data_IF_651870520850
#
_entry.id   IF_651870520850
#
_cell.length_a   1.000
_cell.length_b   1.000
_cell.length_c   1.000
_cell.angle_alpha   90.00
_cell.angle_beta   90.00
_cell.angle_gamma   90.00
#
_symmetry.space_group_name_H-M   'P 1'
#
loop_
_entity.id
_entity.type
_entity.pdbx_description
1 polymer ?
#
# COMPACT_ATOMS: atom_id res chain seq x y z
N UNK A 1 16.07 -30.50 -6.74
CA UNK A 1 15.06 -29.13 -6.42
C UNK A 1 15.10 -28.29 -5.48
N UNK A 2 15.85 -26.99 -6.52
CA UNK A 2 16.74 -26.15 -5.80
C UNK A 2 15.27 -24.84 -6.04
N UNK A 3 15.21 -24.61 -4.76
CA UNK A 3 13.94 -22.98 -4.38
C UNK A 3 14.37 -22.01 -5.42
N UNK A 4 13.00 -21.36 -5.66
CA UNK A 4 12.96 -20.30 -6.14
C UNK A 4 13.75 -18.67 -5.43
N UNK A 5 14.72 -18.70 -4.92
CA UNK A 5 14.89 -17.76 -4.03
C UNK A 5 16.62 -17.22 -4.18
N UNK A 6 17.17 -17.81 -4.91
CA UNK A 6 18.70 -17.77 -4.94
C UNK A 6 19.22 -16.52 -6.40
N UNK A 7 18.67 -15.75 -6.93
CA UNK A 7 19.29 -15.24 -7.81
C UNK A 7 18.82 -13.55 -7.55
N UNK A 8 19.76 -13.09 -6.36
CA UNK A 8 20.16 -11.96 -6.89
C UNK A 8 21.53 -11.54 -5.64
N UNK A 9 22.92 -12.21 -6.31
CA UNK A 9 24.04 -11.99 -5.75
C UNK A 9 24.00 -10.54 -6.34
N UNK A 10 25.04 -9.89 -5.10
CA UNK A 10 26.21 -8.98 -5.47
C UNK A 10 26.07 -8.23 -7.00
N UNK A 11 26.38 -6.95 -6.48
CA UNK A 11 27.35 -6.23 -7.19
C UNK A 11 27.95 -4.85 -7.00
N UNK A 12 28.97 -4.09 -6.52
CA UNK A 12 29.95 -3.13 -5.69
C UNK A 12 29.29 -2.50 -7.31
N UNK A 13 28.93 -0.78 -7.18
CA UNK A 13 29.59 0.21 -7.43
C UNK A 13 29.82 1.34 -7.23
N UNK A 14 30.57 1.68 -7.06
CA UNK A 14 31.36 3.31 -6.49
C UNK A 14 30.69 4.91 -7.72
N UNK A 15 30.42 5.45 -7.10
CA UNK A 15 30.65 6.85 -8.44
C UNK A 15 29.88 8.06 -7.87
N UNK A 16 30.54 8.50 -7.30
CA UNK A 16 30.78 10.56 -7.04
C UNK A 16 29.44 11.35 -7.19
N UNK A 17 29.46 12.37 -6.30
CA UNK A 17 28.81 13.27 -6.38
C UNK A 17 29.24 14.58 -7.49
N UNK A 18 28.48 15.96 -8.25
CA UNK A 18 29.13 16.82 -7.76
C UNK A 18 28.84 18.16 -7.04
N UNK A 19 29.07 18.96 -6.49
CA UNK A 19 28.45 20.09 -6.51
C UNK A 19 28.54 21.06 -7.41
N UNK A 20 27.40 21.85 -7.46
CA UNK A 20 27.54 23.14 -7.94
C UNK A 20 26.29 24.24 -7.25
N UNK A 21 26.96 25.57 -6.92
CA UNK A 21 26.01 26.55 -5.92
C UNK A 21 25.99 28.09 -6.84
N UNK A 22 25.10 28.93 -6.34
CA UNK A 22 24.63 29.82 -6.52
C UNK A 22 23.24 30.30 -7.61
N UNK A 23 22.10 30.80 -6.98
CA UNK A 23 21.58 32.50 -6.77
C UNK A 23 20.70 32.93 -7.95
N UNK A 24 19.83 33.40 -6.83
CA UNK A 24 19.10 34.44 -7.19
C UNK A 24 17.38 34.33 -7.58
N UNK A 25 16.44 35.58 -7.28
CA UNK A 25 15.08 35.54 -6.77
C UNK A 25 14.01 35.90 -7.81
N UNK A 26 13.00 35.11 -7.52
CA UNK A 26 11.78 35.96 -7.65
C UNK A 26 11.20 36.40 -9.10
N UNK A 27 9.50 36.31 -8.44
CA UNK A 27 8.49 36.73 -7.68
C UNK A 27 7.44 35.64 -7.84
N UNK A 28 6.29 35.40 -6.81
CA UNK A 28 5.28 34.98 -6.29
C UNK A 28 3.95 34.98 -7.51
N UNK A 29 3.46 33.66 -7.40
CA UNK A 29 1.84 33.91 -7.71
C UNK A 29 1.05 32.02 -6.49
N UNK A 30 -0.20 32.14 -5.88
CA UNK A 30 -0.70 31.75 -4.73
C UNK A 30 -1.22 30.26 -4.99
N UNK A 31 -1.59 29.89 -3.81
CA UNK A 31 -2.38 28.50 -3.65
C UNK A 31 -2.38 27.16 -4.84
N UNK A 32 -1.85 25.83 -3.91
CA UNK A 32 -2.48 24.68 -4.18
C UNK A 32 -1.31 23.91 -2.58
N UNK A 33 -2.43 23.59 -1.91
CA UNK A 33 -1.83 22.39 -0.75
C UNK A 33 -0.93 21.81 -0.97
N UNK A 34 0.05 21.58 -0.63
CA UNK A 34 1.60 20.85 -0.45
C UNK A 34 1.08 20.18 0.56
N UNK A 35 1.08 18.71 0.22
CA UNK A 35 1.72 17.54 0.88
C UNK A 35 2.95 17.79 0.96
N UNK A 36 3.24 17.37 2.79
CA UNK A 36 4.82 18.17 3.29
C UNK A 36 5.32 16.80 3.02
N UNK A 37 6.34 16.82 2.55
CA UNK A 37 7.28 15.32 2.55
C UNK A 37 7.85 15.22 3.75
N UNK A 38 7.53 14.28 3.98
CA UNK A 38 8.04 13.81 5.39
C UNK A 38 9.91 13.58 5.59
N UNK A 39 10.11 14.61 6.79
CA UNK A 39 10.98 14.21 7.57
C UNK A 39 10.92 12.71 7.69
N UNK A 40 12.24 12.19 7.74
CA UNK A 40 12.59 10.78 8.06
C UNK A 40 12.68 11.31 9.70
N UNK A 41 11.85 10.91 10.85
CA UNK A 41 12.00 10.34 11.74
C UNK A 41 11.83 8.99 11.77
N UNK A 42 12.32 8.18 12.14
CA UNK A 42 12.52 6.43 11.97
C UNK A 42 11.51 6.22 13.13
N UNK A 43 10.08 6.12 12.70
CA UNK A 43 8.85 5.58 12.82
C UNK A 43 8.64 4.46 13.71
N UNK A 44 9.82 3.55 12.73
CA UNK A 44 9.75 2.03 12.55
C UNK A 44 9.96 1.47 14.44
N UNK A 45 10.57 2.89 14.75
CA UNK A 45 10.88 2.40 16.39
C UNK A 45 9.25 1.84 17.08
N UNK A 46 8.53 2.72 17.37
CA UNK A 46 6.94 1.73 17.27
C UNK A 46 6.69 0.37 16.99
N UNK A 47 7.66 -0.47 16.12
CA UNK A 47 7.34 -1.78 15.61
C UNK A 47 8.44 -2.40 15.97
N UNK A 48 10.19 -2.06 16.75
CA UNK A 48 11.27 -2.16 17.14
C UNK A 48 11.11 -3.48 17.87
N UNK A 49 9.79 -3.57 18.36
CA UNK A 49 8.95 -4.87 19.09
C UNK A 49 8.85 -6.03 18.58
N UNK A 50 9.65 -6.27 16.67
CA UNK A 50 9.05 -7.30 16.23
C UNK A 50 9.87 -8.66 16.77
N UNK A 51 8.67 -9.18 17.59
CA UNK A 51 9.51 -10.34 18.83
C UNK A 51 9.54 -11.50 17.80
N UNK A 52 10.82 -11.54 17.23
CA UNK A 52 11.18 -12.99 16.71
C UNK A 52 11.69 -14.16 17.90
N UNK A 53 10.58 -14.14 18.93
CA UNK A 53 10.40 -15.52 19.77
C UNK A 53 10.16 -16.65 18.91
N UNK A 54 10.73 -17.91 18.93
CA UNK A 54 10.37 -19.56 18.22
C UNK A 54 8.51 -19.16 18.60
N UNK A 55 8.08 -19.55 17.60
CA UNK A 55 6.48 -19.91 17.42
C UNK A 55 5.73 -21.13 18.33
N UNK A 56 5.47 -20.98 19.43
CA UNK A 56 4.73 -22.15 20.12
C UNK A 56 4.45 -23.06 18.91
N UNK A 57 4.85 -24.51 19.12
CA UNK A 57 4.79 -25.54 17.98
C UNK A 57 2.51 -25.71 17.71
N UNK A 58 1.76 -25.28 18.68
CA UNK A 58 0.25 -25.31 18.53
C UNK A 58 -0.16 -24.16 18.88
N UNK A 59 -1.33 -23.39 18.74
CA UNK A 59 -1.73 -22.00 19.18
C UNK A 59 -2.92 -22.14 19.79
N UNK A 60 -3.49 -22.60 20.96
CA UNK A 60 -5.30 -22.64 21.10
C UNK A 60 -5.37 -21.71 21.58
N UNK A 61 -6.57 -20.90 20.62
CA UNK A 61 -7.51 -19.56 20.96
C UNK A 61 -8.32 -20.06 21.85
N UNK A 62 -9.56 -19.72 22.29
CA UNK A 62 -10.80 -19.77 22.47
C UNK A 62 -12.01 -20.36 21.54
N UNK A 63 -12.74 -21.38 21.81
CA UNK A 63 -13.27 -21.96 20.80
C UNK A 63 -14.12 -21.44 20.29
N UNK A 64 -14.76 -20.63 20.76
CA UNK A 64 -16.02 -19.64 20.80
C UNK A 64 -15.32 -18.55 19.35
N UNK A 65 -14.26 -17.72 19.69
CA UNK A 65 -13.44 -17.32 18.77
C UNK A 65 -13.33 -18.28 17.70
N UNK A 66 -12.25 -19.49 17.91
CA UNK A 66 -12.04 -20.14 16.59
C UNK A 66 -13.01 -20.38 15.97
N UNK A 67 -14.35 -21.14 16.56
CA UNK A 67 -15.67 -21.34 15.47
C UNK A 67 -16.02 -20.02 14.61
N UNK A 68 -15.94 -19.19 15.43
CA UNK A 68 -16.48 -17.72 14.90
C UNK A 68 -15.51 -17.52 13.62
N UNK A 69 -14.55 -17.70 13.84
CA UNK A 69 -13.43 -17.27 12.64
C UNK A 69 -13.52 -18.12 11.37
N UNK A 70 -13.30 -19.54 11.75
CA UNK A 70 -13.58 -20.22 10.71
C UNK A 70 -14.71 -20.02 10.23
N UNK A 71 -15.74 -19.70 10.37
CA UNK A 71 -16.89 -19.59 9.89
C UNK A 71 -16.98 -18.72 9.01
N UNK A 72 -16.09 -17.53 9.50
CA UNK A 72 -16.65 -16.54 8.53
C UNK A 72 -15.28 -16.52 7.19
N UNK A 73 -14.12 -17.23 7.46
CA UNK A 73 -13.21 -17.69 6.52
C UNK A 73 -13.88 -18.66 5.58
N UNK A 74 -14.35 -19.18 5.85
CA UNK A 74 -15.48 -20.80 4.94
C UNK A 74 -16.36 -19.79 4.26
N UNK A 75 -17.17 -18.94 4.59
CA UNK A 75 -18.68 -18.24 4.01
C UNK A 75 -18.86 -17.16 4.08
N UNK A 76 -17.63 -16.02 4.88
CA UNK A 76 -17.22 -14.66 4.64
C UNK A 76 -18.52 -14.11 5.56
N UNK A 77 -18.80 -12.66 5.85
CA UNK A 77 -19.56 -12.04 5.94
C UNK A 77 -21.14 -11.88 5.74
N UNK A 78 -21.95 -12.05 6.12
CA UNK A 78 -23.34 -11.27 5.60
C UNK A 78 -23.54 -10.12 4.71
N UNK A 79 -23.91 -9.29 4.14
CA UNK A 79 -23.79 -8.00 3.16
C UNK A 79 -23.92 -7.31 4.31
N UNK A 80 -24.87 -7.36 5.07
CA UNK A 80 -25.46 -6.05 5.91
C UNK A 80 -24.36 -6.36 7.41
N UNK A 81 -23.56 -7.68 7.98
CA UNK A 81 -22.71 -7.51 8.98
C UNK A 81 -21.70 -6.92 8.09
N UNK A 82 -21.06 -7.12 6.99
CA UNK A 82 -20.10 -6.24 6.28
C UNK A 82 -20.39 -4.88 6.30
N UNK A 83 -21.53 -4.61 5.97
CA UNK A 83 -21.68 -2.81 5.24
C UNK A 83 -21.57 -1.95 6.93
N UNK A 84 -22.15 -2.81 7.82
CA UNK A 84 -21.96 -2.56 9.66
C UNK A 84 -20.97 -2.31 9.97
N UNK A 85 -19.96 -3.18 9.80
CA UNK A 85 -18.44 -3.24 10.01
C UNK A 85 -17.77 -1.94 9.23
N UNK A 86 -17.81 -2.16 8.01
CA UNK A 86 -16.80 -0.84 7.05
C UNK A 86 -17.72 0.69 7.51
N UNK A 87 -18.80 0.49 7.55
CA UNK A 87 -19.25 2.12 8.30
C UNK A 87 -18.88 2.41 9.38
N UNK A 88 -18.59 1.96 10.59
CA UNK A 88 -18.06 1.62 11.91
C UNK A 88 -16.57 2.42 11.88
N UNK A 89 -15.32 2.10 11.06
CA UNK A 89 -14.37 1.76 11.59
C UNK A 89 -13.87 2.91 9.62
N UNK A 90 -14.11 4.70 10.72
CA UNK A 90 -13.36 5.08 9.57
C UNK A 90 -11.70 5.02 9.44
N UNK A 91 -11.12 5.60 8.29
CA UNK A 91 -10.00 5.75 8.27
C UNK A 91 -9.44 6.67 9.18
N UNK A 92 -8.38 6.75 9.93
CA UNK A 92 -7.73 7.99 10.91
C UNK A 92 -7.24 9.22 9.88
N UNK A 93 -7.70 9.90 10.17
CA UNK A 93 -7.40 11.54 9.98
C UNK A 93 -5.92 11.80 9.64
N UNK A 94 -4.54 11.59 10.74
CA UNK A 94 -3.72 11.56 10.71
C UNK A 94 -2.91 10.58 9.99
N UNK A 95 -4.05 9.75 9.40
CA UNK A 95 -2.56 8.26 8.57
C UNK A 95 -3.84 7.95 7.13
N UNK A 96 -3.24 8.59 5.94
CA UNK A 96 -4.03 8.76 4.94
C UNK A 96 -3.94 7.72 4.38
N UNK A 97 -3.12 6.98 4.59
CA UNK A 97 -2.43 6.10 3.69
C UNK A 97 -3.85 4.79 4.07
N UNK A 98 -4.05 4.50 5.21
CA UNK A 98 -5.59 3.59 5.75
C UNK A 98 -6.56 3.87 5.04
N UNK A 99 -6.33 3.78 3.54
CA UNK A 99 -7.28 4.38 2.27
C UNK A 99 -7.38 3.22 1.50
N UNK A 100 -8.79 2.82 0.67
CA UNK A 100 -8.18 2.23 -0.58
C UNK A 100 -7.84 3.61 -1.68
N UNK A 101 -6.99 2.46 -2.22
CA UNK A 101 -6.08 3.53 -3.16
C UNK A 101 -6.55 3.36 -3.81
N UNK A 102 -6.88 4.72 -5.48
CA UNK A 102 -7.44 4.73 -6.89
C UNK A 102 -6.25 4.95 -7.58
N UNK A 103 -6.66 4.21 -8.42
CA UNK A 103 -5.51 4.45 -9.66
C UNK A 103 -5.97 6.16 -10.42
N UNK A 104 -5.07 6.65 -10.41
CA UNK A 104 -4.86 7.73 -11.29
C UNK A 104 -6.03 7.88 -12.51
N UNK A 105 -7.01 8.89 -12.54
CA UNK A 105 -8.00 8.63 -13.21
C UNK A 105 -7.52 8.59 -14.95
N UNK A 106 -6.80 9.24 -15.24
CA UNK A 106 -6.30 9.50 -16.38
C UNK A 106 -5.62 7.97 -16.91
N UNK A 107 -5.12 7.52 -16.55
CA UNK A 107 -4.41 6.30 -16.37
C UNK A 107 -5.84 5.19 -16.54
N UNK A 108 -6.60 5.33 -15.82
CA UNK A 108 -7.45 4.58 -15.30
C UNK A 108 -8.73 4.31 -16.91
N UNK A 109 -9.09 6.13 -17.07
CA UNK A 109 -9.39 6.00 -18.24
C UNK A 109 -9.35 5.15 -19.26
N UNK A 110 -7.69 5.29 -19.61
CA UNK A 110 -7.24 4.92 -20.58
C UNK A 110 -7.13 3.73 -20.70
N UNK A 111 -7.05 2.59 -19.77
CA UNK A 111 -6.83 1.47 -19.39
C UNK A 111 -7.96 0.56 -20.01
N UNK A 112 -7.48 -0.66 -20.73
CA UNK A 112 -8.78 -1.82 -20.84
C UNK A 112 -9.32 -2.34 -19.60
N UNK A 113 -10.54 -3.04 -20.15
CA UNK A 113 -11.35 -3.08 -18.92
C UNK A 113 -11.15 -4.49 -18.52
N UNK A 114 -10.33 -5.49 -18.91
CA UNK A 114 -10.05 -6.23 -17.77
C UNK A 114 -9.02 -5.96 -16.51
N UNK A 115 -7.96 -5.34 -16.66
CA UNK A 115 -7.48 -4.59 -15.19
C UNK A 115 -8.05 -3.30 -14.75
N UNK A 116 -9.12 -3.10 -14.82
CA UNK A 116 -10.22 -2.39 -14.40
C UNK A 116 -10.84 -2.91 -13.42
N UNK A 117 -12.08 -3.99 -13.92
CA UNK A 117 -12.53 -5.39 -12.99
C UNK A 117 -11.56 -5.81 -12.18
N UNK A 118 -10.20 -6.19 -12.41
CA UNK A 118 -9.21 -6.85 -11.23
C UNK A 118 -8.84 -5.72 -10.60
N UNK A 119 -8.88 -4.51 -10.50
CA UNK A 119 -8.37 -3.46 -9.65
C UNK A 119 -9.95 -3.41 -8.84
N UNK A 120 -10.58 -3.19 -9.88
CA UNK A 120 -12.25 -2.97 -8.43
C UNK A 120 -12.35 -4.33 -7.37
N UNK A 121 -12.13 -5.55 -7.88
CA UNK A 121 -12.04 -6.25 -6.60
C UNK A 121 -10.98 -6.30 -6.16
N UNK A 122 -9.68 -6.53 -6.66
CA UNK A 122 -8.49 -6.14 -5.40
C UNK A 122 -9.02 -4.61 -4.28
N UNK A 123 -9.92 -3.45 -4.62
CA UNK A 123 -10.29 -2.55 -4.09
C UNK A 123 -11.48 -3.12 -2.69
N UNK A 124 -11.78 -3.96 -3.69
CA UNK A 124 -13.06 -4.61 -2.42
C UNK A 124 -12.29 -4.46 -1.12
N UNK A 125 -11.50 -6.32 -1.69
CA UNK A 125 -10.48 -6.68 -0.35
C UNK A 125 -9.84 -5.24 0.15
N UNK A 126 -9.18 -4.90 -0.34
CA UNK A 126 -8.77 -3.75 0.04
C UNK A 126 -9.27 -2.71 1.38
N UNK A 127 -10.62 -2.59 0.64
CA UNK A 127 -11.63 -2.39 2.17
C UNK A 127 -11.86 -2.38 2.97
N UNK A 128 -12.02 -3.90 3.06
CA UNK A 128 -12.10 -4.95 4.59
C UNK A 128 -10.58 -4.63 5.07
N UNK A 129 -9.52 -4.93 4.17
CA UNK A 129 -7.99 -4.94 5.20
C UNK A 129 -8.11 -3.28 5.70
N UNK A 130 -8.09 -2.03 4.92
CA UNK A 130 -8.09 -0.75 5.58
C UNK A 130 -9.13 -0.66 6.85
N UNK A 131 -10.14 -1.22 6.72
CA UNK A 131 -11.47 -1.17 7.70
C UNK A 131 -11.17 -1.73 8.69
N UNK A 132 -10.42 -3.29 8.70
CA UNK A 132 -10.01 -4.05 9.65
C UNK A 132 -8.37 -3.44 10.19
N UNK A 133 -7.72 -3.00 9.85
CA UNK A 133 -6.47 -2.29 10.36
C UNK A 133 -6.78 -1.30 11.43
N UNK A 134 -7.65 -0.23 10.96
CA UNK A 134 -8.25 0.08 11.84
C UNK A 134 -8.74 -0.09 12.78
N UNK A 135 -9.37 -0.63 13.03
CA UNK A 135 -10.43 -1.44 14.17
C UNK A 135 -9.34 -1.76 15.05
N UNK A 136 -8.05 -2.42 14.58
CA UNK A 136 -7.03 -2.63 15.30
C UNK A 136 -5.95 -2.33 16.03
N UNK A 137 -5.89 -0.74 15.49
CA UNK A 137 -5.13 0.24 15.43
C UNK A 137 -6.02 1.01 16.46
N UNK A 138 -7.29 1.21 16.69
CA UNK A 138 -8.06 1.47 17.46
C UNK A 138 -8.20 0.76 19.00
N UNK A 139 -8.50 -0.83 19.24
CA UNK A 139 -8.57 -1.06 20.47
C UNK A 139 -6.56 -1.24 20.63
N UNK A 140 -5.82 -1.08 19.95
CA UNK A 140 -4.30 -0.93 20.31
C UNK A 140 -3.83 0.60 20.81
N UNK A 141 -4.54 1.75 20.51
CA UNK A 141 -4.50 2.70 20.93
C UNK A 141 -5.17 3.12 22.53
N UNK A 142 -6.35 2.37 22.53
CA UNK A 142 -7.11 2.37 23.86
C UNK A 142 -6.35 1.50 24.97
N UNK A 143 -5.65 0.37 24.56
CA UNK A 143 -5.07 -0.63 25.46
C UNK A 143 -3.42 0.18 25.98
N UNK A 144 -3.18 0.23 25.14
CA UNK A 144 -1.32 1.23 25.18
C UNK A 144 -1.48 2.61 25.99
N UNK A 145 -2.63 3.29 26.00
CA UNK A 145 -2.69 4.62 26.95
C UNK A 145 -2.93 3.94 28.52
N UNK A 146 -3.29 2.70 29.07
CA UNK A 146 -3.44 1.82 30.10
C UNK A 146 -2.40 1.03 30.07
N UNK A 147 -1.75 0.33 29.68
CA UNK A 147 -0.66 -0.56 29.71
C UNK A 147 0.71 -0.62 29.02
N UNK A 148 1.60 -0.35 29.29
CA UNK A 148 3.14 -0.61 28.92
C UNK A 148 3.29 -1.22 27.74
N UNK A 149 3.52 -0.54 26.32
CA UNK A 149 3.27 -1.70 25.22
C UNK A 149 4.86 -2.74 25.56
N UNK A 150 5.60 -1.98 26.27
CA UNK A 150 7.23 -2.85 26.81
C UNK A 150 6.98 -3.58 27.66
N UNK A 151 5.93 -4.07 28.01
CA UNK A 151 5.63 -5.08 29.00
C UNK A 151 4.66 -6.11 29.16
N UNK A 152 3.77 -5.91 27.96
CA UNK A 152 2.15 -6.21 27.70
C UNK A 152 2.43 -7.29 26.46
N UNK A 153 2.47 -8.65 26.68
CA UNK A 153 2.44 -9.54 25.52
C UNK A 153 1.50 -9.15 24.48
N UNK A 154 0.14 -8.75 24.89
CA UNK A 154 -1.03 -8.99 24.04
C UNK A 154 -0.56 -7.49 23.32
N UNK A 155 -0.09 -6.31 23.91
CA UNK A 155 0.01 -5.60 23.01
C UNK A 155 1.07 -5.29 22.55
N UNK A 156 2.30 -5.91 22.23
CA UNK A 156 3.50 -6.13 21.91
C UNK A 156 2.33 -7.45 20.25
N UNK A 157 1.61 -8.25 20.51
CA UNK A 157 1.51 -9.19 19.33
C UNK A 157 -0.12 -8.34 18.78
N UNK A 158 -0.30 -7.26 19.27
CA UNK A 158 -1.59 -6.28 18.56
C UNK A 158 -0.42 -5.48 17.73
N UNK A 159 0.91 -5.06 18.17
CA UNK A 159 2.12 -4.02 17.17
C UNK A 159 2.38 -4.97 16.28
N UNK A 160 2.52 -6.18 16.39
CA UNK A 160 3.15 -7.11 15.46
C UNK A 160 2.18 -7.47 14.30
N UNK A 161 0.55 -7.94 14.78
CA UNK A 161 -0.54 -7.63 13.79
C UNK A 161 -0.74 -6.53 13.14
N UNK A 162 -0.88 -5.47 13.62
CA UNK A 162 -0.74 -4.16 12.88
C UNK A 162 0.34 -3.86 11.94
N UNK A 163 1.54 -4.27 11.83
CA UNK A 163 2.79 -4.48 11.02
C UNK A 163 2.75 -5.01 9.70
N UNK A 164 1.91 -6.47 10.46
CA UNK A 164 1.66 -7.65 9.01
C UNK A 164 0.63 -6.77 8.56
N UNK A 165 -0.58 -6.62 9.12
CA UNK A 165 -1.56 -5.72 7.98
C UNK A 165 -1.53 -4.78 7.32
N UNK A 166 -0.71 -3.85 7.92
CA UNK A 166 0.25 -3.08 7.12
C UNK A 166 0.79 -3.20 6.44
N UNK A 167 1.36 -4.09 5.82
CA UNK A 167 2.24 -4.80 4.83
C UNK A 167 1.57 -4.91 4.10
N UNK A 168 0.77 -6.36 4.69
CA UNK A 168 -0.18 -6.62 3.59
C UNK A 168 -1.07 -5.70 2.58
N UNK A 169 -1.80 -4.60 3.52
CA UNK A 169 -2.40 -3.47 2.71
C UNK A 169 -1.19 -2.79 1.81
N UNK A 170 0.03 -2.87 1.90
CA UNK A 170 1.04 -2.23 0.87
C UNK A 170 1.13 -3.21 -0.08
N UNK A 171 1.62 -4.17 0.01
CA UNK A 171 1.45 -5.39 -0.92
C UNK A 171 0.34 -5.34 -1.67
N UNK A 172 -0.95 -5.18 -1.33
CA UNK A 172 -2.29 -5.03 -2.11
C UNK A 172 -2.17 -3.69 -2.95
N UNK A 173 -1.76 -3.03 -2.44
CA UNK A 173 -1.25 -1.29 -3.40
C UNK A 173 -0.33 -2.21 -4.75
N UNK A 174 0.90 -2.66 -4.56
CA UNK A 174 1.62 -2.76 -5.18
C UNK A 174 1.41 -3.28 -6.52
N UNK A 175 0.50 -4.55 -5.58
CA UNK A 175 -0.73 -5.67 -6.89
C UNK A 175 -1.23 -4.67 -7.36
N UNK A 176 -2.12 -3.79 -7.32
CA UNK A 176 -3.13 -3.16 -7.93
C UNK A 176 -2.25 -2.24 -8.85
N UNK A 177 -1.17 -1.85 -8.13
CA UNK A 177 0.07 -0.41 -9.23
C UNK A 177 0.59 -1.46 -10.30
N UNK A 178 0.97 -2.77 -10.62
CA UNK A 178 1.22 -3.66 -11.28
C UNK A 178 0.44 -4.11 -12.41
N UNK A 179 -1.30 -4.41 -11.76
CA UNK A 179 -2.14 -5.10 -12.87
C UNK A 179 -2.35 -3.65 -13.84
N UNK A 180 -2.21 -2.35 -13.78
CA UNK A 180 -1.89 -1.33 -14.81
C UNK A 180 -0.53 -1.46 -15.65
N UNK A 181 0.60 -2.38 -15.28
CA UNK A 181 1.92 -1.78 -15.81
C UNK A 181 1.85 -2.36 -17.53
N UNK A 182 0.76 -3.10 -17.84
CA UNK A 182 1.06 -3.94 -19.28
C UNK A 182 0.12 -2.56 -20.14
N UNK A 183 -0.27 -1.68 -19.53
CA UNK A 183 -1.73 -0.75 -20.01
C UNK A 183 -1.07 0.66 -20.23
N UNK A 184 0.58 0.80 -19.26
CA UNK A 184 0.87 1.78 -19.60
C UNK A 184 2.14 1.92 -21.05
N UNK A 185 2.35 2.70 -21.72
CA UNK A 185 3.16 2.97 -22.33
C UNK A 185 4.54 3.18 -21.66
N UNK A 186 5.92 2.43 -22.48
CA UNK A 186 7.27 1.35 -21.57
C UNK A 186 7.74 2.38 -21.01
N UNK A 187 7.88 4.12 -21.60
CA UNK A 187 8.60 5.07 -21.07
C UNK A 187 7.94 5.10 -19.68
N UNK A 188 6.27 4.75 -19.40
CA UNK A 188 6.06 4.56 -18.37
C UNK A 188 6.25 3.93 -17.09
N UNK A 189 6.59 2.60 -17.88
CA UNK A 189 7.08 1.29 -17.24
C UNK A 189 7.70 1.50 -15.77
N UNK A 190 8.57 2.47 -15.47
CA UNK A 190 9.18 2.80 -14.24
C UNK A 190 8.21 3.39 -13.36
N UNK A 191 7.08 3.85 -13.54
CA UNK A 191 6.09 4.23 -12.18
C UNK A 191 5.03 2.88 -11.82
N UNK A 192 5.37 1.66 -12.19
CA UNK A 192 5.45 0.46 -11.48
C UNK A 192 6.50 -0.16 -11.00
N UNK A 193 7.84 0.16 -10.89
CA UNK A 193 8.76 0.16 -9.93
C UNK A 193 8.36 0.48 -8.71
N UNK A 194 8.83 -0.59 -7.72
CA UNK A 194 8.90 -0.33 -6.21
C UNK A 194 9.85 0.73 -5.84
N UNK A 195 10.56 1.27 -6.51
CA UNK A 195 11.31 2.16 -6.18
C UNK A 195 10.84 3.98 -6.30
N UNK A 196 9.58 3.31 -6.63
CA UNK A 196 8.65 4.35 -6.47
C UNK A 196 7.95 4.26 -5.28
N UNK A 197 7.77 5.18 -4.21
CA UNK A 197 6.48 5.05 -3.00
C UNK A 197 5.08 5.28 -3.27
N UNK A 198 4.26 4.74 -3.18
CA UNK A 198 2.91 5.12 -3.53
C UNK A 198 2.81 5.43 -2.22
N UNK A 199 2.24 6.59 -2.73
CA UNK A 199 1.83 8.05 -1.78
C UNK A 199 0.44 8.56 -2.45
N UNK A 200 -0.61 8.53 -1.72
CA UNK A 200 -1.87 8.71 -2.05
C UNK A 200 -2.90 8.64 -3.31
N UNK A 201 -2.29 8.42 -4.42
CA UNK A 201 -2.55 6.99 -5.21
C UNK A 201 -1.56 6.12 -5.71
N UNK A 202 -1.83 5.33 -6.58
CA UNK A 202 -1.27 4.12 -6.96
C UNK A 202 -0.11 4.54 -7.59
N UNK A 203 0.32 5.73 -9.19
CA UNK A 203 1.39 6.37 -9.48
C UNK A 203 1.36 7.87 -8.73
N UNK A 204 1.08 7.98 -8.02
CA UNK A 204 1.41 9.45 -7.35
C UNK A 204 0.70 10.59 -8.33
N UNK A 205 1.13 12.15 -7.80
CA UNK A 205 0.70 13.02 -8.24
C UNK A 205 1.24 13.55 -9.74
N UNK A 206 2.59 13.06 -9.92
CA UNK A 206 3.28 13.38 -10.87
C UNK A 206 2.91 13.22 -12.36
N UNK A 207 2.26 12.31 -11.90
CA UNK A 207 1.71 11.54 -13.43
C UNK A 207 1.37 12.03 -14.37
N UNK A 208 0.65 13.24 -14.49
CA UNK A 208 -0.18 14.54 -15.15
C UNK A 208 1.35 14.94 -15.67
N UNK A 209 2.05 15.38 -15.10
CA UNK A 209 3.44 16.14 -15.94
C UNK A 209 3.95 14.89 -16.41
N UNK A 210 4.28 13.18 -16.42
CA UNK A 210 4.85 12.78 -17.10
C UNK A 210 4.00 12.47 -18.30
N UNK A 211 2.49 11.89 -18.25
CA UNK A 211 1.51 12.75 -19.26
C UNK A 211 1.50 13.28 -20.65
N UNK A 212 1.84 14.50 -19.90
CA UNK A 212 1.86 15.65 -20.66
C UNK A 212 3.09 16.14 -21.20
N UNK A 213 4.27 15.30 -21.02
CA UNK A 213 5.75 15.16 -22.01
C UNK A 213 5.20 14.31 -23.02
N UNK A 214 4.87 13.21 -23.00
CA UNK A 214 4.72 12.16 -23.76
C UNK A 214 3.15 12.49 -24.58
N UNK A 215 2.52 13.31 -24.30
CA UNK A 215 1.41 13.59 -25.11
C UNK A 215 1.53 14.69 -26.45
N UNK A 216 3.43 15.29 -26.70
CA UNK A 216 3.52 15.71 -27.62
C UNK A 216 3.74 14.81 -28.97
N UNK A 217 4.05 13.92 -29.41
CA UNK A 217 3.62 13.12 -30.21
C UNK A 217 2.23 11.89 -30.50
N UNK A 218 1.55 12.26 -31.27
CA UNK A 218 0.46 11.22 -31.66
C UNK A 218 0.69 9.46 -32.14
N UNK A 219 0.00 8.72 -31.65
CA UNK A 219 0.15 7.54 -31.76
C UNK A 219 0.47 6.31 -30.79
N UNK A 220 -0.75 6.14 -29.73
CA UNK A 220 -0.70 4.93 -29.14
C UNK A 220 -0.50 3.46 -30.34
N UNK A 221 -0.09 2.60 -29.86
CA UNK A 221 -0.30 1.50 -30.78
C UNK A 221 -1.62 1.04 -30.75
N UNK A 222 -1.96 0.48 -31.72
CA UNK A 222 -3.48 -0.48 -31.84
C UNK A 222 -2.80 -1.95 -31.54
N UNK A 223 -3.44 -3.05 -30.94
CA UNK A 223 -2.94 -4.54 -30.49
C UNK A 223 -2.87 -5.03 -32.01
N UNK A 224 -1.32 -5.48 -31.90
CA UNK A 224 -1.53 -6.56 -33.15
C UNK A 224 -2.32 -7.61 -33.11
N UNK A 225 -3.41 -8.16 -33.38
CA UNK A 225 -4.14 -9.39 -33.74
C UNK A 225 -3.32 -9.80 -34.54
N UNK A 226 -2.97 -10.73 -33.36
CA UNK A 226 -2.09 -12.61 -34.11
C UNK A 226 -3.04 -13.66 -34.50
N UNK A 227 -2.80 -13.32 -36.02
CA UNK A 227 -3.71 -14.16 -36.48
C UNK A 227 -2.79 -15.23 -36.93
N UNK A 228 -2.73 -16.81 -35.82
CA UNK A 228 -2.71 -17.62 -36.62
C UNK A 228 -3.49 -18.85 -35.42
#
# INVERSE_FOLDING_TARGET
MKSAYDHFNNEDADIQKPDRDLGEAGPSLSETGECTTAENNDTLSYFNFLTGSSAPLEIFIDADIAFGVEKVLAEGLTKDNLNTLQDKYNPPTNCSRISVLQCNPEIFKNTSQAPKTRDSALQTIQKSVTKGLTAVLLAFGGLSAIISPETSKPIKQLADGIALLAYGSHALDLHLRHAFRGELKEEYSSLCSEAHPIVCSLFGPNVQNCIKLAGSNHTIQKPVASLF
#
